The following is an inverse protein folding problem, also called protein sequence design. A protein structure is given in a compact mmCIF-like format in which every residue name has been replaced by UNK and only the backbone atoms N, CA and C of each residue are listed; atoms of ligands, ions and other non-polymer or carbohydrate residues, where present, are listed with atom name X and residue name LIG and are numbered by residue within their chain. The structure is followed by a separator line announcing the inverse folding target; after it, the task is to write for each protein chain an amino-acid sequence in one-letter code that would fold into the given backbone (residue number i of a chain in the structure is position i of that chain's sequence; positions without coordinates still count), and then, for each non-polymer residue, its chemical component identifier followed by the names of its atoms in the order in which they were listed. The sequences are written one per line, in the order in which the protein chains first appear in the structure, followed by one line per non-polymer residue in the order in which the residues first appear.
data_IF_530706400307
#
_entry.id   IF_530706400307
#
_cell.length_a   1.000
_cell.length_b   1.000
_cell.length_c   1.000
_cell.angle_alpha   90.00
_cell.angle_beta   90.00
_cell.angle_gamma   90.00
#
_symmetry.space_group_name_H-M   'P 1'
#
loop_
_entity.id
_entity.type
_entity.pdbx_description
1 polymer ?
#
# COMPACT_ATOMS: atom_id res chain seq x y z
N UNK A 1 9.25 -10.46 -26.38
CA UNK A 1 10.69 -11.09 -26.80
C UNK A 1 11.03 -12.70 -26.88
N UNK A 2 11.71 -13.31 -27.51
CA UNK A 2 11.66 -14.02 -27.11
C UNK A 2 12.15 -14.96 -25.54
N UNK A 3 12.65 -14.39 -25.11
CA UNK A 3 12.94 -14.17 -23.10
C UNK A 3 12.42 -13.19 -23.02
N UNK A 4 10.96 -13.67 -21.97
CA UNK A 4 10.55 -12.64 -21.49
C UNK A 4 10.98 -12.03 -20.30
N UNK A 5 12.55 -12.68 -19.58
CA UNK A 5 13.02 -12.38 -18.48
C UNK A 5 14.17 -11.69 -19.05
N UNK A 6 14.36 -11.39 -20.40
CA UNK A 6 15.14 -10.32 -20.69
C UNK A 6 15.08 -9.25 -19.96
N UNK A 7 16.15 -8.39 -19.62
CA UNK A 7 17.12 -7.17 -18.82
C UNK A 7 16.06 -5.76 -19.05
N UNK A 8 16.33 -5.66 -20.33
CA UNK A 8 15.76 -4.47 -21.54
C UNK A 8 13.97 -4.57 -21.11
N UNK A 9 13.32 -5.94 -21.34
CA UNK A 9 11.96 -6.07 -21.42
C UNK A 9 11.44 -5.41 -20.13
N UNK A 10 12.16 -6.48 -19.37
CA UNK A 10 11.87 -6.03 -18.06
C UNK A 10 11.74 -4.34 -17.22
N UNK A 11 13.25 -3.84 -17.21
CA UNK A 11 13.15 -3.04 -16.60
C UNK A 11 12.81 -1.21 -17.91
N UNK A 12 12.67 -2.07 -18.85
CA UNK A 12 12.42 -0.74 -20.48
C UNK A 12 11.32 -0.45 -20.55
N UNK A 13 10.24 -1.91 -20.57
CA UNK A 13 9.10 -1.87 -21.06
C UNK A 13 7.92 -2.26 -19.46
N UNK A 14 8.54 -3.51 -18.84
CA UNK A 14 7.39 -3.80 -17.45
C UNK A 14 7.48 -3.06 -16.72
N UNK A 15 8.83 -1.59 -16.17
CA UNK A 15 8.39 -1.28 -15.10
C UNK A 15 7.79 -0.05 -15.31
N UNK A 16 7.21 0.80 -16.52
CA UNK A 16 6.49 1.82 -17.09
C UNK A 16 5.08 1.14 -16.66
N UNK A 17 4.56 -0.19 -16.37
CA UNK A 17 3.06 -0.54 -16.27
C UNK A 17 3.05 0.01 -14.86
N UNK A 18 2.33 0.99 -14.61
CA UNK A 18 1.60 0.88 -12.90
C UNK A 18 0.39 -0.09 -12.55
N UNK A 19 0.29 -1.16 -13.30
CA UNK A 19 -0.40 -2.38 -12.89
C UNK A 19 -2.21 -1.44 -12.50
N UNK A 20 -2.59 -0.68 -13.31
CA UNK A 20 -4.01 -0.13 -13.18
C UNK A 20 -4.85 -1.08 -13.73
N UNK A 21 -4.71 -2.26 -14.34
CA UNK A 21 -5.95 -3.13 -14.95
C UNK A 21 -6.72 -3.08 -16.26
N UNK A 22 -6.30 -1.89 -16.61
CA UNK A 22 -7.44 -1.27 -17.82
C UNK A 22 -7.15 -2.01 -18.94
N UNK A 23 -6.03 -2.54 -19.06
CA UNK A 23 -5.84 -3.88 -19.97
C UNK A 23 -6.65 -4.93 -20.09
N UNK A 24 -6.59 -5.17 -18.74
CA UNK A 24 -7.79 -6.79 -18.79
C UNK A 24 -9.62 -6.39 -18.76
N UNK A 25 -9.57 -4.91 -18.59
CA UNK A 25 -10.90 -4.81 -19.06
C UNK A 25 -11.46 -4.32 -20.19
N UNK A 26 -10.42 -3.75 -20.78
CA UNK A 26 -10.78 -2.85 -22.00
C UNK A 26 -10.48 -3.54 -23.18
N UNK A 27 -9.58 -4.63 -22.97
CA UNK A 27 -8.82 -5.10 -24.42
C UNK A 27 -9.86 -6.17 -24.44
N UNK A 28 -10.24 -6.17 -26.12
CA UNK A 28 -10.83 -7.30 -26.89
C UNK A 28 -10.19 -8.51 -26.55
N UNK A 29 -9.12 -8.58 -26.46
CA UNK A 29 -7.99 -9.65 -26.75
C UNK A 29 -8.25 -10.05 -25.01
N UNK A 30 -8.49 -9.69 -23.75
CA UNK A 30 -8.46 -9.96 -22.55
C UNK A 30 -7.29 -10.12 -21.99
N UNK A 31 -6.38 -9.46 -22.41
CA UNK A 31 -5.00 -9.47 -22.34
C UNK A 31 -4.71 -8.72 -20.96
N UNK A 32 -4.26 -9.41 -19.74
CA UNK A 32 -3.76 -8.85 -18.36
C UNK A 32 -2.72 -8.50 -18.39
N UNK A 33 -2.00 -7.69 -18.90
CA UNK A 33 -0.58 -6.92 -18.59
C UNK A 33 -0.27 -6.65 -17.38
N UNK A 34 -0.96 -5.75 -16.48
CA UNK A 34 -0.63 -5.88 -15.33
C UNK A 34 -0.20 -7.16 -14.42
N UNK A 35 -0.98 -8.02 -14.51
CA UNK A 35 -0.73 -9.84 -14.14
C UNK A 35 0.93 -10.51 -14.90
N UNK A 36 0.54 -10.26 -16.20
CA UNK A 36 1.80 -10.14 -16.83
C UNK A 36 3.38 -9.74 -16.35
N UNK A 37 2.92 -8.57 -16.45
CA UNK A 37 3.85 -7.79 -15.55
C UNK A 37 4.71 -8.13 -14.26
N UNK A 38 3.44 -8.51 -12.80
CA UNK A 38 4.26 -8.97 -11.99
C UNK A 38 4.84 -10.46 -11.98
N UNK A 39 3.79 -11.39 -12.74
CA UNK A 39 4.64 -12.94 -12.87
C UNK A 39 6.32 -12.45 -13.29
N UNK A 40 6.02 -12.18 -14.71
CA UNK A 40 7.31 -11.61 -15.30
C UNK A 40 8.62 -10.60 -14.61
N UNK A 41 8.28 -9.50 -13.82
CA UNK A 41 9.05 -9.05 -13.01
C UNK A 41 9.42 -10.50 -11.63
N UNK A 42 8.46 -11.45 -11.26
CA UNK A 42 8.78 -12.20 -10.53
C UNK A 42 10.09 -13.33 -10.90
N UNK A 43 9.47 -13.69 -12.49
CA UNK A 43 10.07 -14.83 -12.43
C UNK A 43 11.84 -14.13 -13.15
N UNK A 44 12.13 -12.72 -13.89
CA UNK A 44 13.35 -11.89 -13.44
C UNK A 44 14.07 -12.46 -12.36
N UNK A 45 13.12 -11.56 -11.02
CA UNK A 45 14.25 -11.78 -9.98
C UNK A 45 14.41 -13.17 -9.35
N UNK A 46 14.11 -14.21 -9.40
CA UNK A 46 14.08 -15.53 -9.48
C UNK A 46 15.53 -15.68 -10.42
N UNK A 47 15.63 -15.20 -11.26
CA UNK A 47 17.06 -16.04 -12.09
C UNK A 47 18.30 -14.89 -11.81
N UNK A 48 17.76 -13.06 -11.79
CA UNK A 48 18.70 -12.32 -11.86
C UNK A 48 18.71 -11.65 -10.35
N UNK A 49 18.08 -12.10 -9.52
CA UNK A 49 17.94 -11.45 -8.58
C UNK A 49 17.06 -9.85 -8.28
N UNK A 50 17.01 -10.05 -7.35
CA UNK A 50 16.15 -8.32 -6.77
C UNK A 50 17.37 -6.79 -6.20
N UNK A 51 17.08 -5.80 -7.30
CA UNK A 51 17.70 -4.88 -6.72
C UNK A 51 16.94 -4.31 -5.40
N UNK A 52 18.04 -3.46 -4.45
CA UNK A 52 18.03 -3.00 -3.09
C UNK A 52 16.73 -1.70 -2.87
N UNK A 53 16.43 -0.97 -4.21
CA UNK A 53 15.42 0.30 -4.42
C UNK A 53 14.21 -0.94 -4.67
N UNK A 54 14.20 -2.10 -5.75
CA UNK A 54 12.60 -2.85 -5.73
C UNK A 54 12.71 -3.55 -3.82
N UNK A 55 13.68 -4.14 -3.70
CA UNK A 55 13.47 -4.50 -1.75
C UNK A 55 12.38 -3.19 -1.03
N UNK A 56 13.22 -2.42 -1.15
CA UNK A 56 12.70 -0.94 -0.22
C UNK A 56 11.25 -0.72 -1.02
N UNK A 57 10.87 -0.78 -2.04
CA UNK A 57 9.54 -0.37 -2.37
C UNK A 57 8.47 -1.36 -1.90
N UNK A 58 9.17 -2.84 -1.99
CA UNK A 58 8.40 -4.23 -1.82
C UNK A 58 8.04 -3.84 -0.33
N UNK A 59 8.82 -3.26 0.57
CA UNK A 59 8.60 -3.27 2.36
C UNK A 59 8.38 -1.74 2.47
N UNK A 60 7.57 -1.30 1.95
CA UNK A 60 7.30 0.74 1.72
C UNK A 60 6.50 0.54 2.63
N UNK A 61 5.30 -0.20 3.73
CA UNK A 61 4.90 -0.09 5.18
C UNK A 61 5.45 0.10 5.88
N UNK A 62 6.68 -0.80 5.94
CA UNK A 62 7.82 -0.53 7.36
C UNK A 62 8.60 0.84 7.26
N UNK A 63 8.90 0.88 6.12
CA UNK A 63 9.59 2.46 6.01
C UNK A 63 8.34 3.62 6.37
N UNK A 64 6.98 3.76 6.15
CA UNK A 64 6.19 4.57 6.34
C UNK A 64 5.95 4.40 7.76
N UNK A 65 5.69 3.45 8.33
CA UNK A 65 5.94 3.37 9.37
C UNK A 65 7.06 3.96 10.70
N UNK A 66 8.09 3.49 10.11
CA UNK A 66 9.04 4.86 10.63
C UNK A 66 9.11 6.05 10.44
N UNK A 67 9.15 6.25 9.39
CA UNK A 67 8.70 7.55 8.43
C UNK A 67 7.75 8.52 9.02
N UNK A 68 6.33 8.02 10.16
CA UNK A 68 5.53 8.79 10.64
C UNK A 68 5.56 8.16 11.98
N UNK A 69 6.49 7.55 12.65
CA UNK A 69 7.60 7.43 14.08
C UNK A 69 8.26 9.05 14.00
N UNK A 70 8.94 8.97 13.15
CA UNK A 70 10.21 9.99 13.00
C UNK A 70 9.33 10.97 11.99
N UNK A 71 8.37 11.94 11.93
CA UNK A 71 7.89 12.39 11.15
C UNK A 71 7.92 13.97 10.81
N UNK A 72 8.58 14.74 12.06
CA UNK A 72 9.19 15.68 12.17
C UNK A 72 10.24 15.47 11.51
N UNK A 73 11.43 14.75 11.81
CA UNK A 73 12.74 14.37 11.51
C UNK A 73 12.57 14.13 10.22
N UNK A 74 11.76 12.60 9.67
CA UNK A 74 11.69 12.64 8.64
C UNK A 74 11.23 13.50 7.81
N UNK A 75 10.08 13.86 7.60
CA UNK A 75 9.97 15.56 6.59
C UNK A 75 10.76 16.55 6.61
N UNK A 76 11.45 16.37 7.47
CA UNK A 76 12.46 17.77 7.69
C UNK A 76 13.69 17.06 6.86
N UNK A 77 14.44 15.80 6.54
CA UNK A 77 15.59 15.64 6.08
C UNK A 77 15.44 15.52 4.53
N UNK A 78 14.12 15.28 4.21
CA UNK A 78 13.89 15.91 2.73
C UNK A 78 14.12 17.03 1.86
N UNK A 79 13.96 18.15 2.99
CA UNK A 79 13.97 19.58 2.75
C UNK A 79 15.76 20.09 2.70
N UNK A 80 16.41 19.27 3.83
CA UNK A 80 17.83 19.60 3.52
C UNK A 80 18.12 19.55 2.17
N UNK A 81 19.28 20.95 1.67
CA UNK A 81 19.91 21.36 0.50
C UNK A 81 20.84 19.74 0.14
N UNK A 82 20.36 19.58 -1.27
CA UNK A 82 20.95 18.33 -1.74
C UNK A 82 20.44 17.05 -1.43
N UNK A 83 19.46 17.05 -0.62
CA UNK A 83 18.43 15.50 0.39
C UNK A 83 18.19 15.21 -0.86
N UNK A 84 17.66 15.83 -1.91
CA UNK A 84 16.70 15.08 -2.88
C UNK A 84 17.40 14.73 -4.35
N UNK A 85 18.57 15.60 -4.56
CA UNK A 85 19.36 15.21 -5.54
C UNK A 85 20.28 13.99 -5.04
N UNK A 86 21.01 13.59 -3.99
CA UNK A 86 21.28 12.43 -3.08
C UNK A 86 20.80 11.41 -3.65
N UNK A 87 19.42 11.17 -3.10
CA UNK A 87 17.94 10.92 -3.20
C UNK A 87 17.62 10.03 -4.74
N UNK A 88 18.03 10.56 -5.84
CA UNK A 88 17.51 10.53 -7.00
C UNK A 88 19.03 10.04 -7.60
N UNK A 89 19.85 10.15 -7.18
CA UNK A 89 21.29 9.56 -7.45
C UNK A 89 21.60 8.08 -6.49
N UNK A 90 21.10 8.24 -5.67
CA UNK A 90 20.99 6.83 -5.08
C UNK A 90 20.19 5.66 -5.07
N UNK A 91 18.82 6.03 -5.13
CA UNK A 91 17.98 5.39 -4.76
C UNK A 91 17.20 5.76 -6.21
N UNK A 92 17.07 6.54 -6.83
CA UNK A 92 16.36 6.94 -8.45
C UNK A 92 14.76 7.23 -7.56
N UNK A 93 14.92 8.47 -6.68
CA UNK A 93 13.04 9.05 -6.90
C UNK A 93 13.40 10.51 -7.84
N UNK A 94 13.17 10.79 -8.43
CA UNK A 94 13.57 11.92 -9.57
C UNK A 94 13.27 13.39 -8.48
N UNK A 95 14.49 14.52 -8.45
CA UNK A 95 14.35 15.52 -7.11
C UNK A 95 13.20 16.16 -7.77
N UNK A 96 12.31 16.24 -8.43
CA UNK A 96 11.50 17.10 -8.86
C UNK A 96 10.01 16.47 -8.11
N UNK A 97 9.55 15.03 -7.97
CA UNK A 97 8.72 14.62 -7.08
C UNK A 97 8.37 15.10 -6.03
N UNK A 98 6.89 15.13 -5.81
CA UNK A 98 6.41 15.25 -4.20
C UNK A 98 6.88 14.16 -3.72
N UNK A 99 7.64 14.16 -2.49
CA UNK A 99 7.27 13.26 -1.18
C UNK A 99 6.56 12.89 -0.25
N UNK A 100 5.72 11.91 -0.17
CA UNK A 100 4.91 11.48 0.91
C UNK A 100 5.36 12.52 2.29
N UNK A 101 4.24 13.36 2.68
CA UNK A 101 4.53 13.73 4.38
C UNK A 101 3.81 13.15 4.80
N UNK A 102 4.84 12.45 6.07
CA UNK A 102 4.77 11.75 7.27
C UNK A 102 3.54 12.55 7.81
N UNK A 103 2.87 11.81 8.71
CA UNK A 103 2.33 12.23 10.31
C UNK A 103 2.22 11.30 11.12
N UNK A 104 2.38 11.95 12.50
CA UNK A 104 2.54 11.63 13.66
C UNK A 104 1.53 10.80 14.27
N UNK A 105 0.47 11.26 13.75
CA UNK A 105 -0.90 10.83 14.56
C UNK A 105 -1.90 9.66 13.13
N UNK A 106 -1.78 8.84 13.76
CA UNK A 106 -2.32 7.07 12.30
C UNK A 106 -3.56 7.44 12.41
N UNK A 107 -4.60 7.16 11.47
CA UNK A 107 -5.60 6.79 11.54
C UNK A 107 -6.30 5.94 12.55
N UNK A 108 -5.19 4.66 13.36
CA UNK A 108 -5.55 4.20 14.21
C UNK A 108 -5.37 4.89 15.43
N UNK A 109 -4.53 5.58 15.94
CA UNK A 109 -3.96 6.02 16.85
C UNK A 109 -4.90 7.20 17.16
N UNK A 110 -5.55 7.91 16.41
CA UNK A 110 -6.83 8.68 16.06
C UNK A 110 -7.74 7.91 16.60
N UNK A 111 -8.42 7.12 16.09
CA UNK A 111 -9.52 6.35 16.00
C UNK A 111 -9.81 6.25 18.03
N UNK A 112 -8.42 5.69 17.87
CA UNK A 112 -8.07 5.13 19.57
C UNK A 112 -8.56 6.17 20.54
N UNK A 113 -7.60 7.21 20.59
CA UNK A 113 -7.92 8.43 21.34
C UNK A 113 -9.09 8.96 21.14
N UNK A 114 -10.22 8.82 20.03
CA UNK A 114 -11.22 9.16 19.87
C UNK A 114 -12.42 8.28 21.04
N UNK A 115 -11.48 7.19 21.33
CA UNK A 115 -13.17 6.22 22.08
C UNK A 115 -13.73 5.44 21.20
N UNK A 116 -13.13 5.34 19.91
CA UNK A 116 -13.66 4.11 19.00
C UNK A 116 -15.03 4.68 18.34
N UNK A 117 -15.86 3.54 17.77
CA UNK A 117 -17.34 4.43 16.86
C UNK A 117 -17.58 5.30 18.01
N UNK A 118 -18.65 6.20 16.70
CA UNK A 118 -19.46 6.84 17.31
C UNK A 118 -21.05 6.46 17.10
N UNK A 119 -21.18 5.34 16.34
CA UNK A 119 -22.63 4.45 16.39
C UNK A 119 -22.31 3.26 17.45
N UNK A 120 -23.31 3.15 18.36
CA UNK A 120 -23.08 2.00 18.82
C UNK A 120 -23.43 1.25 18.40
N UNK A 121 -23.10 -0.41 19.17
CA UNK A 121 -22.74 -1.81 17.98
C UNK A 121 -24.10 -2.47 18.08
N UNK A 122 -24.94 -1.58 18.46
CA UNK A 122 -26.43 -2.48 19.28
C UNK A 122 -27.58 -1.54 18.31
N UNK A 123 -27.08 -0.36 18.26
CA UNK A 123 -27.90 0.58 17.24
C UNK A 123 -27.53 0.31 15.94
N UNK A 124 -26.30 -0.03 15.17
CA UNK A 124 -25.80 0.10 13.86
C UNK A 124 -26.26 -0.96 12.56
N UNK A 125 -26.97 -0.32 11.92
CA UNK A 125 -27.29 -0.59 10.70
C UNK A 125 -26.24 -1.77 9.85
N UNK A 126 -25.13 -1.84 10.35
CA UNK A 126 -23.80 -2.68 9.61
C UNK A 126 -22.51 -2.27 10.89
N UNK A 127 -21.87 -3.44 10.56
CA UNK A 127 -19.97 -3.38 10.93
C UNK A 127 -18.78 -3.13 9.80
N UNK A 128 -18.68 -2.26 10.06
CA UNK A 128 -17.55 -2.34 8.93
C UNK A 128 -16.25 -2.51 10.03
N UNK A 129 -14.98 -3.19 9.15
CA UNK A 129 -13.66 -3.03 10.09
C UNK A 129 -13.11 -2.38 8.66
N UNK A 130 -12.48 -1.49 8.90
CA UNK A 130 -12.15 -0.34 7.77
C UNK A 130 -10.68 -0.95 8.00
N UNK A 131 -9.67 -1.09 6.92
CA UNK A 131 -8.70 -0.99 6.32
C UNK A 131 -8.13 -0.08 6.04
N UNK A 132 -7.28 1.05 6.62
CA UNK A 132 -6.61 1.68 6.61
C UNK A 132 -5.25 1.31 5.45
N UNK A 133 -5.22 1.34 4.01
CA UNK A 133 -3.98 1.22 3.19
C UNK A 133 -2.63 2.35 3.85
N UNK A 134 -1.45 1.71 3.67
CA UNK A 134 -0.34 2.37 4.21
C UNK A 134 -0.57 3.88 3.85
N UNK A 135 -0.77 4.54 3.12
CA UNK A 135 -0.83 5.80 2.81
C UNK A 135 -1.82 6.69 3.40
N UNK A 136 -3.32 6.09 3.26
CA UNK A 136 -4.04 7.09 4.30
C UNK A 136 -3.74 6.47 5.51
N UNK A 137 -3.29 5.68 5.82
CA UNK A 137 -2.67 5.18 7.35
C UNK A 137 -1.29 6.14 7.94
N UNK A 138 -0.28 6.20 7.29
CA UNK A 138 1.04 7.45 7.45
C UNK A 138 0.65 8.45 7.34
N UNK A 139 0.35 8.58 5.36
CA UNK A 139 0.63 10.11 4.69
C UNK A 139 -1.08 11.26 4.99
N UNK A 140 -1.53 9.95 4.24
CA UNK A 140 -3.06 11.22 4.57
C UNK A 140 -3.64 10.39 5.01
N UNK A 141 -3.96 10.57 6.79
CA UNK A 141 -4.92 10.01 7.35
C UNK A 141 -6.10 10.98 7.98
N UNK A 142 -6.32 12.12 7.12
CA UNK A 142 -7.74 13.26 6.90
C UNK A 142 -8.22 12.08 6.07
N UNK A 143 -7.89 11.22 4.95
CA UNK A 143 -8.55 10.69 4.24
C UNK A 143 -9.56 9.51 4.90
N UNK A 144 -8.58 8.68 5.98
CA UNK A 144 -8.56 7.37 6.43
C UNK A 144 -10.19 8.01 7.75
N UNK A 145 -9.69 9.14 8.18
CA UNK A 145 -10.41 9.83 9.09
C UNK A 145 -12.12 10.08 8.68
N UNK A 146 -12.18 10.93 7.35
CA UNK A 146 -13.13 11.05 6.65
C UNK A 146 -14.15 9.97 6.26
N UNK A 147 -13.21 8.69 5.59
CA UNK A 147 -14.27 7.57 5.62
C UNK A 147 -14.41 7.08 6.95
N UNK A 148 -14.05 6.77 8.16
CA UNK A 148 -14.90 6.58 9.27
C UNK A 148 -16.24 7.55 9.29
N UNK A 149 -15.65 9.26 9.71
CA UNK A 149 -16.81 9.80 10.27
C UNK A 149 -18.13 10.06 8.28
N UNK A 150 -18.14 9.25 7.35
CA UNK A 150 -18.87 9.15 6.41
C UNK A 150 -19.55 7.84 6.87
N UNK A 151 -18.82 6.71 7.12
CA UNK A 151 -19.65 5.43 7.48
C UNK A 151 -20.04 5.57 8.91
N UNK A 152 -19.62 6.31 9.68
CA UNK A 152 -21.10 6.60 11.16
C UNK A 152 -21.72 7.33 10.61
N UNK A 153 -21.69 8.47 9.91
CA UNK A 153 -22.88 9.46 9.34
C UNK A 153 -23.88 8.93 8.99
N UNK A 154 -23.65 7.24 7.87
CA UNK A 154 -24.65 6.32 7.52
C UNK A 154 -24.82 5.35 8.35
N UNK A 155 -24.63 5.36 9.78
CA UNK A 155 -25.42 4.46 11.04
C UNK A 155 -24.64 3.17 11.38
N UNK A 156 -23.43 3.41 10.53
CA UNK A 156 -22.31 2.00 10.54
C UNK A 156 -21.82 2.18 11.71
N UNK A 157 -21.55 0.81 12.45
CA UNK A 157 -20.30 1.11 13.43
C UNK A 157 -19.53 0.72 13.00
N UNK A 158 -18.22 1.19 13.08
CA UNK A 158 -16.81 1.26 12.87
C UNK A 158 -15.73 0.99 13.82
N UNK A 159 -15.10 -0.41 13.28
CA UNK A 159 -13.84 -0.73 13.65
C UNK A 159 -12.45 -0.45 12.76
N UNK A 160 -11.64 0.47 13.07
CA UNK A 160 -9.95 0.59 12.52
C UNK A 160 -9.34 -0.60 12.58
N UNK A 161 -8.77 -1.68 11.64
CA UNK A 161 -7.93 -2.85 11.30
C UNK A 161 -6.54 -2.27 11.99
N UNK A 162 -6.12 -3.57 12.77
CA UNK A 162 -4.37 -3.53 12.80
C UNK A 162 -4.02 -3.59 11.86
N UNK A 163 -4.17 -4.31 10.69
CA UNK A 163 -3.28 -4.36 9.67
C UNK A 163 -3.92 -2.91 8.31
N UNK A 164 -2.12 -2.80 8.19
CA UNK A 164 -1.83 -1.86 7.27
C UNK A 164 -1.12 -2.12 5.53
N UNK A 165 -0.85 -3.36 5.43
CA UNK A 165 -0.18 -3.98 4.26
C UNK A 165 -0.99 -4.84 4.34
N UNK A 166 -1.11 -4.91 3.13
CA UNK A 166 -2.19 -6.37 2.18
C UNK A 166 -1.55 -7.06 1.24
N UNK A 167 0.25 -6.12 1.18
CA UNK A 167 1.02 -7.07 0.27
C UNK A 167 0.76 -6.28 -1.19
N UNK A 168 0.53 -5.26 -1.38
CA UNK A 168 -0.24 -4.46 -2.57
C UNK A 168 1.83 -3.82 -2.91
N UNK A 169 2.84 -3.00 -1.97
CA UNK A 169 4.09 -2.94 -2.23
C UNK A 169 4.66 -4.21 -2.83
N UNK A 170 4.33 -4.73 -2.33
CA UNK A 170 5.26 -6.46 -2.60
C UNK A 170 4.73 -6.82 -3.90
N UNK A 171 3.49 -6.72 -4.34
CA UNK A 171 3.13 -7.42 -5.60
C UNK A 171 3.60 -6.45 -6.79
N UNK A 172 3.16 -4.96 -6.39
CA UNK A 172 3.59 -3.69 -7.31
C UNK A 172 5.19 -3.82 -7.95
N UNK A 173 5.82 -4.74 -7.01
CA UNK A 173 7.45 -5.22 -7.52
C UNK A 173 7.57 -6.57 -7.52
N UNK A 174 6.66 -7.00 -7.64
CA UNK A 174 7.16 -9.03 -8.41
C UNK A 174 7.75 -9.86 -7.43
N UNK A 175 7.40 -9.44 -5.97
CA UNK A 175 7.95 -10.23 -4.79
C UNK A 175 6.31 -10.94 -4.50
N UNK A 176 6.30 -11.81 -5.33
CA UNK A 176 5.01 -12.41 -5.64
C UNK A 176 4.52 -13.49 -4.10
N UNK A 177 5.78 -14.22 -3.87
CA UNK A 177 5.90 -14.96 -2.92
C UNK A 177 5.37 -13.80 -1.11
N UNK A 178 6.51 -13.12 -1.31
CA UNK A 178 6.22 -11.83 0.02
C UNK A 178 4.26 -11.65 0.00
N UNK A 179 3.86 -11.20 -1.09
CA UNK A 179 2.75 -10.50 -1.53
C UNK A 179 1.71 -11.89 -1.22
N UNK A 180 2.28 -12.93 -1.49
CA UNK A 180 0.92 -13.92 -1.31
C UNK A 180 0.99 -14.57 0.33
N UNK A 181 2.35 -14.59 0.88
CA UNK A 181 2.18 -14.67 2.42
C UNK A 181 1.45 -13.51 3.08
N UNK A 182 1.79 -12.06 2.94
CA UNK A 182 1.59 -11.27 3.78
C UNK A 182 -0.40 -10.79 3.15
N UNK A 183 -0.69 -11.83 1.97
CA UNK A 183 -1.81 -11.25 1.66
C UNK A 183 -2.81 -12.70 2.95
N UNK A 184 -2.03 -13.40 2.69
CA UNK A 184 -3.00 -15.00 3.45
C UNK A 184 -2.96 -14.48 5.24
N UNK A 185 -1.72 -14.05 5.78
CA UNK A 185 -2.18 -13.13 6.76
C UNK A 185 -2.97 -12.22 7.47
N UNK A 186 -3.39 -11.27 6.49
CA UNK A 186 -4.26 -10.61 6.08
C UNK A 186 -5.31 -11.36 6.33
N UNK A 187 -5.62 -11.92 5.54
CA UNK A 187 -7.19 -13.02 5.21
C UNK A 187 -7.23 -13.59 6.47
N UNK A 188 -6.50 -14.20 7.03
CA UNK A 188 -6.33 -15.26 8.48
C UNK A 188 -6.84 -14.11 9.88
N UNK A 189 -6.05 -13.07 9.36
CA UNK A 189 -6.78 -11.73 10.47
C UNK A 189 -8.14 -11.16 10.93
N UNK A 190 -8.71 -11.15 9.15
CA UNK A 190 -9.70 -10.45 9.09
C UNK A 190 -10.84 -11.58 8.73
N UNK A 191 -10.83 -12.98 8.49
CA UNK A 191 -11.86 -14.04 7.99
C UNK A 191 -12.79 -13.85 9.76
N UNK A 192 -12.22 -14.27 10.32
CA UNK A 192 -13.11 -14.57 11.77
C UNK A 192 -14.12 -13.45 12.37
N UNK A 193 -13.68 -12.26 11.47
CA UNK A 193 -14.63 -11.01 12.06
C UNK A 193 -15.42 -10.90 10.27
N UNK A 194 -15.33 -11.51 9.06
CA UNK A 194 -16.40 -12.00 8.59
C UNK A 194 -17.73 -12.66 8.65
N UNK A 195 -17.28 -13.86 9.35
CA UNK A 195 -17.76 -14.80 9.66
C UNK A 195 -18.91 -14.14 11.05
N UNK A 196 -18.00 -13.52 11.50
CA UNK A 196 -18.82 -13.11 12.80
C UNK A 196 -19.78 -11.52 11.99
N UNK A 197 -20.17 -11.63 10.83
CA UNK A 197 -20.98 -10.45 10.43
C UNK A 197 -20.64 -9.24 9.57
N UNK A 198 -19.32 -8.69 10.04
CA UNK A 198 -18.61 -7.87 9.67
C UNK A 198 -18.65 -7.80 8.14
N UNK A 199 -18.30 -6.41 7.52
CA UNK A 199 -18.00 -6.04 6.53
C UNK A 199 -16.65 -5.77 6.74
N UNK A 200 -15.85 -5.70 5.32
CA UNK A 200 -14.67 -5.38 5.36
C UNK A 200 -14.33 -4.07 3.82
#
# INVERSE_FOLDING_TARGET
PDDPTDEEFVTEVMDLCIGCKGCANDCPSEVDLAKLKAEVTHAYHEEHGSSLRSKMFANFDVLAKLGSTFAPVSNWASKVPGARAVMEQTIGIASDRTLPTFERETVQKWFKKRGGSRVAADEADRHVLLIPDTYTHYSHPDVGKAAVEVLEAAGVHVEVADVTDVGRPAFSKGFLDIARETAAETVETLVPRIENGWDV
#
